data_IF_471303306414
#
_entry.id   IF_471303306414
#
_cell.length_a   1.000
_cell.length_b   1.000
_cell.length_c   1.000
_cell.angle_alpha   90.00
_cell.angle_beta   90.00
_cell.angle_gamma   90.00
#
_symmetry.space_group_name_H-M   'P 1'
#
loop_
_entity.id
_entity.type
_entity.pdbx_description
1 polymer ?
#
# COMPACT_ATOMS: atom_id res chain seq x y z
N UNK A 1 -42.09 52.67 8.15
CA UNK A 1 -40.93 52.16 6.87
C UNK A 1 -39.87 53.47 7.11
N UNK A 2 -38.99 52.57 7.74
CA UNK A 2 -37.22 52.87 8.27
C UNK A 2 -36.48 51.70 8.48
N UNK A 3 -37.37 50.19 8.33
CA UNK A 3 -36.66 49.18 8.24
C UNK A 3 -36.40 48.54 7.38
N UNK A 4 -36.92 48.55 5.98
CA UNK A 4 -36.56 48.32 5.01
C UNK A 4 -35.43 48.97 3.90
N UNK A 5 -34.99 49.81 4.32
CA UNK A 5 -33.86 51.04 3.92
C UNK A 5 -32.29 50.51 4.00
N UNK A 6 -32.55 49.75 5.14
CA UNK A 6 -30.94 48.92 5.88
C UNK A 6 -30.93 47.96 5.04
N UNK A 7 -31.73 47.07 4.44
CA UNK A 7 -31.62 45.70 4.28
C UNK A 7 -31.49 45.74 2.25
N UNK A 8 -31.59 46.94 1.76
CA UNK A 8 -31.30 47.03 0.30
C UNK A 8 -29.76 47.37 -0.09
N UNK A 9 -29.28 48.06 1.27
CA UNK A 9 -27.97 48.71 0.50
C UNK A 9 -26.60 47.67 1.41
N UNK A 10 -26.82 46.72 2.00
CA UNK A 10 -26.17 45.38 2.48
C UNK A 10 -26.37 44.54 1.31
N UNK A 11 -27.21 44.23 0.62
CA UNK A 11 -27.15 43.34 -0.87
C UNK A 11 -26.54 43.74 -1.87
N UNK A 12 -26.44 45.09 -2.11
CA UNK A 12 -25.43 45.60 -3.12
C UNK A 12 -24.00 45.44 -3.02
N UNK A 13 -23.28 46.12 -1.99
CA UNK A 13 -22.06 45.38 -1.21
C UNK A 13 -21.34 44.62 -1.77
N UNK A 14 -22.32 43.18 -1.17
CA UNK A 14 -22.17 41.77 -1.70
C UNK A 14 -22.46 41.16 -3.27
N UNK A 15 -22.72 41.60 -4.41
CA UNK A 15 -22.55 41.78 -5.75
C UNK A 15 -21.80 42.21 -6.05
N UNK A 16 -20.70 43.13 -5.57
CA UNK A 16 -19.94 43.96 -6.00
C UNK A 16 -18.67 43.24 -5.57
N UNK A 17 -18.23 42.64 -4.41
CA UNK A 17 -17.43 41.70 -4.17
C UNK A 17 -17.21 40.51 -4.77
N UNK A 18 -18.16 39.70 -5.19
CA UNK A 18 -18.35 38.63 -6.06
C UNK A 18 -17.69 38.72 -7.85
N UNK A 19 -18.21 39.91 -8.29
CA UNK A 19 -17.56 40.64 -9.72
C UNK A 19 -16.34 40.60 -9.49
N UNK A 20 -15.22 40.62 -8.72
CA UNK A 20 -14.12 40.80 -8.50
C UNK A 20 -12.80 39.47 -8.66
N UNK A 21 -13.48 38.52 -8.42
CA UNK A 21 -12.80 37.15 -8.17
C UNK A 21 -12.92 36.06 -9.78
N UNK A 22 -13.99 37.24 -10.40
CA UNK A 22 -14.10 36.43 -12.01
C UNK A 22 -13.04 37.01 -12.75
N UNK A 23 -11.92 37.60 -13.03
CA UNK A 23 -11.10 38.17 -13.89
C UNK A 23 -9.32 37.86 -13.97
N UNK A 24 -9.49 36.71 -13.16
CA UNK A 24 -8.11 36.60 -12.50
C UNK A 24 -7.79 35.14 -13.36
N UNK A 25 -7.88 34.60 -14.47
CA UNK A 25 -7.00 33.61 -14.83
C UNK A 25 -7.32 33.49 -16.37
N UNK A 26 -6.84 34.62 -17.18
CA UNK A 26 -6.42 34.18 -18.49
C UNK A 26 -5.13 35.10 -18.66
N UNK A 27 -3.83 34.52 -18.76
CA UNK A 27 -2.86 34.44 -19.26
C UNK A 27 -1.40 33.54 -18.43
N UNK A 28 -1.74 32.41 -19.55
CA UNK A 28 -0.24 31.45 -19.07
C UNK A 28 0.57 30.91 -20.38
N UNK A 29 0.94 31.81 -21.05
CA UNK A 29 1.67 31.19 -22.27
C UNK A 29 2.78 30.33 -21.71
N UNK A 30 3.26 29.11 -22.69
CA UNK A 30 3.94 27.88 -22.49
C UNK A 30 5.86 28.33 -22.10
N UNK A 31 6.36 27.16 -21.97
CA UNK A 31 7.42 27.01 -22.08
C UNK A 31 7.92 25.91 -20.75
N UNK A 32 7.90 24.90 -21.49
CA UNK A 32 8.94 23.88 -21.28
C UNK A 32 8.67 22.61 -19.89
N UNK A 33 9.46 21.76 -19.78
CA UNK A 33 8.38 20.80 -18.76
C UNK A 33 9.00 20.38 -17.58
N UNK A 34 8.18 20.25 -16.45
CA UNK A 34 8.45 20.27 -15.02
C UNK A 34 7.98 18.26 -14.60
N UNK A 35 9.19 18.19 -14.04
CA UNK A 35 9.11 16.96 -13.47
C UNK A 35 7.89 16.84 -12.52
N UNK A 36 7.66 15.34 -12.79
CA UNK A 36 6.03 14.69 -12.26
C UNK A 36 6.34 14.72 -10.46
N UNK A 37 6.03 16.07 -9.57
CA UNK A 37 5.47 16.10 -8.34
C UNK A 37 3.93 15.13 -8.60
N UNK A 38 3.90 14.09 -8.13
CA UNK A 38 2.47 13.75 -7.96
C UNK A 38 2.26 13.75 -6.42
N UNK A 39 1.68 14.77 -6.39
CA UNK A 39 0.90 14.93 -4.49
C UNK A 39 0.12 13.82 -4.57
N UNK A 40 0.96 13.01 -3.62
CA UNK A 40 -0.33 12.40 -3.06
C UNK A 40 -1.07 12.23 -2.02
N UNK A 41 -2.39 12.71 -2.29
CA UNK A 41 -3.61 13.12 -1.43
C UNK A 41 -3.72 12.46 -0.21
N UNK A 42 -3.66 12.75 0.89
CA UNK A 42 -3.96 12.17 2.29
C UNK A 42 -4.92 11.09 2.21
N UNK A 43 -4.81 9.63 3.29
CA UNK A 43 -5.59 8.40 3.55
C UNK A 43 -6.90 9.06 4.09
N UNK A 44 -7.74 8.61 2.99
CA UNK A 44 -8.95 8.79 4.40
C UNK A 44 -10.42 7.12 4.20
N UNK A 45 -10.32 6.51 4.87
CA UNK A 45 -10.94 5.40 5.06
C UNK A 45 -12.44 5.87 4.49
N UNK A 46 -12.72 5.30 3.22
CA UNK A 46 -14.57 5.70 2.73
C UNK A 46 -14.55 6.15 1.30
N UNK A 47 -14.04 5.38 0.39
CA UNK A 47 -14.69 4.74 -0.88
C UNK A 47 -14.32 3.47 -1.38
N UNK A 48 -15.86 3.18 -2.10
CA UNK A 48 -15.51 1.62 -2.68
C UNK A 48 -14.39 1.46 -3.17
N UNK A 49 -13.28 2.31 -3.83
CA UNK A 49 -11.94 1.64 -3.95
C UNK A 49 -10.73 1.26 -3.13
N UNK A 50 -10.98 1.04 -2.03
CA UNK A 50 -9.87 0.98 -1.25
C UNK A 50 -8.89 0.16 -1.70
N UNK A 51 -9.23 -0.79 -1.82
CA UNK A 51 -8.55 -2.34 -2.43
C UNK A 51 -8.25 -1.84 -3.63
N UNK A 52 -8.71 -1.62 -4.77
CA UNK A 52 -8.30 -0.85 -6.19
C UNK A 52 -6.65 -0.29 -5.83
N UNK A 53 -6.81 1.06 -5.13
CA UNK A 53 -5.41 1.77 -4.77
C UNK A 53 -4.48 0.98 -3.80
N UNK A 54 -5.09 0.34 -3.10
CA UNK A 54 -3.80 -0.92 -2.18
C UNK A 54 -3.34 -1.82 -3.01
N UNK A 55 -3.59 -2.47 -4.36
CA UNK A 55 -3.39 -3.33 -5.02
C UNK A 55 -2.65 -1.99 -6.07
N UNK A 56 -2.65 -1.07 -6.41
CA UNK A 56 -2.13 0.18 -7.45
C UNK A 56 -0.69 0.16 -6.54
N UNK A 57 -0.86 0.37 -5.26
CA UNK A 57 0.14 0.67 -4.41
C UNK A 57 1.22 -0.02 -3.92
N UNK A 58 0.70 -1.57 -4.05
CA UNK A 58 1.65 -2.92 -4.23
C UNK A 58 2.06 -3.15 -5.88
N UNK A 59 1.52 -2.58 -6.71
CA UNK A 59 2.10 -2.89 -8.14
C UNK A 59 3.32 -1.62 -8.25
N UNK A 60 3.45 -0.77 -7.77
CA UNK A 60 4.46 0.72 -7.74
C UNK A 60 5.49 -0.48 -7.28
N UNK A 61 4.96 -0.29 -5.54
CA UNK A 61 5.99 -0.94 -5.00
C UNK A 61 7.26 -2.51 -5.79
N UNK A 62 6.39 -2.94 -6.30
CA UNK A 62 6.91 -4.53 -7.34
C UNK A 62 7.70 -3.57 -8.23
N UNK A 63 7.32 -3.02 -8.85
CA UNK A 63 8.32 -2.53 -9.97
C UNK A 63 9.38 -2.11 -9.77
N UNK A 64 9.79 -1.49 -8.48
CA UNK A 64 10.80 -0.89 -7.69
C UNK A 64 11.83 -1.84 -7.19
N UNK A 65 10.86 -3.15 -6.81
CA UNK A 65 11.82 -3.78 -5.63
C UNK A 65 11.70 -5.49 -6.26
N UNK A 66 11.02 -5.56 -7.60
CA UNK A 66 10.84 -6.96 -8.06
C UNK A 66 12.01 -8.07 -8.09
N UNK A 67 13.57 -6.76 -8.10
CA UNK A 67 14.16 -7.76 -8.42
C UNK A 67 15.49 -7.85 -6.86
N UNK A 68 15.09 -7.44 -5.72
CA UNK A 68 15.77 -7.27 -4.40
C UNK A 68 15.37 -8.28 -4.02
N UNK A 69 16.20 -8.84 -2.41
CA UNK A 69 16.20 -9.61 -1.55
C UNK A 69 15.45 -9.39 -0.90
N UNK A 70 14.98 -10.15 0.14
CA UNK A 70 14.75 -10.06 1.59
C UNK A 70 15.36 -9.41 2.29
N UNK A 71 15.25 -8.35 2.86
CA UNK A 71 15.97 -6.99 3.38
C UNK A 71 15.98 -7.78 5.37
N UNK A 72 15.13 -8.48 5.78
CA UNK A 72 14.87 -9.50 7.28
C UNK A 72 14.79 -10.92 7.29
N UNK A 73 15.38 -10.70 8.11
CA UNK A 73 15.56 -12.66 8.36
C UNK A 73 15.52 -12.88 10.19
N UNK A 74 16.60 -12.16 10.72
CA UNK A 74 16.83 -12.39 12.24
C UNK A 74 17.31 -11.22 12.99
N UNK A 75 16.32 -10.55 13.58
CA UNK A 75 17.14 -9.51 14.91
C UNK A 75 19.13 -10.36 15.47
N UNK A 76 19.65 -9.42 15.62
CA UNK A 76 20.89 -9.62 16.57
C UNK A 76 21.24 -9.00 17.78
N UNK A 77 21.02 -7.71 17.72
CA UNK A 77 21.43 -6.91 19.34
C UNK A 77 20.03 -5.56 19.20
N UNK A 78 20.37 -4.75 19.33
CA UNK A 78 19.09 -4.32 19.87
C UNK A 78 17.71 -4.09 20.63
N UNK A 79 16.85 -3.19 20.93
CA UNK A 79 15.49 -3.34 21.41
C UNK A 79 14.34 -3.96 20.53
N UNK A 80 13.40 -4.70 20.75
CA UNK A 80 12.19 -4.71 20.01
C UNK A 80 10.85 -3.52 20.78
N UNK A 81 10.02 -3.20 19.48
CA UNK A 81 8.72 -2.11 19.77
C UNK A 81 7.50 -3.14 19.24
N UNK A 82 6.71 -2.94 20.26
CA UNK A 82 5.49 -3.99 19.48
C UNK A 82 4.54 -2.67 19.21
N UNK A 83 3.79 -3.29 18.24
CA UNK A 83 2.36 -2.49 17.80
C UNK A 83 2.57 -0.91 17.49
N UNK A 84 3.65 -1.42 16.48
CA UNK A 84 3.48 -0.44 15.80
C UNK A 84 2.87 -0.43 14.67
N UNK A 85 2.53 0.84 14.14
CA UNK A 85 1.54 0.63 12.72
C UNK A 85 2.78 -0.05 11.57
N UNK A 86 2.33 -0.43 10.49
CA UNK A 86 3.64 -0.47 9.54
C UNK A 86 3.44 -0.37 8.22
N UNK A 87 3.59 -0.79 7.24
CA UNK A 87 2.66 -0.63 5.45
C UNK A 87 1.29 -1.94 5.47
N UNK A 88 2.09 -3.00 6.27
CA UNK A 88 1.37 -4.09 6.60
C UNK A 88 1.21 -4.10 8.03
N UNK A 89 -0.16 -4.83 8.00
CA UNK A 89 -1.00 -4.91 9.47
C UNK A 89 -0.74 -5.53 9.75
N UNK A 90 -0.08 -7.11 9.65
CA UNK A 90 0.27 -8.29 10.23
C UNK A 90 1.81 -8.10 10.67
N UNK A 91 2.16 -6.91 10.30
CA UNK A 91 3.55 -6.87 10.71
C UNK A 91 3.80 -5.15 11.51
N UNK A 92 3.66 -5.44 12.82
CA UNK A 92 3.95 -4.74 14.09
C UNK A 92 5.11 -4.62 15.32
N UNK A 93 5.71 -5.47 14.99
CA UNK A 93 7.29 -5.54 15.94
C UNK A 93 8.31 -5.15 14.90
N UNK A 94 9.19 -4.27 15.17
CA UNK A 94 10.22 -3.20 15.12
C UNK A 94 11.36 -2.74 15.95
N UNK A 95 12.57 -3.00 15.06
CA UNK A 95 13.59 -2.56 15.66
C UNK A 95 13.76 -1.01 15.62
N UNK A 96 14.00 -0.37 16.23
CA UNK A 96 14.28 1.43 16.11
C UNK A 96 16.03 1.98 16.62
N UNK A 97 16.45 2.60 15.64
CA UNK A 97 17.83 3.59 16.50
C UNK A 97 17.47 4.64 16.63
N UNK A 98 17.85 5.31 17.08
CA UNK A 98 17.60 6.66 17.52
C UNK A 98 18.95 7.83 17.84
N UNK A 99 18.89 8.74 17.36
CA UNK A 99 19.85 9.92 17.21
C UNK A 99 20.15 10.60 18.59
N UNK A 100 20.40 10.02 19.72
CA UNK A 100 20.35 10.33 21.30
C UNK A 100 21.88 10.85 21.69
N UNK A 101 22.22 9.02 22.20
CA UNK A 101 23.69 9.11 22.99
C UNK A 101 24.73 8.94 21.76
N UNK A 102 24.25 8.22 20.57
CA UNK A 102 25.08 7.57 20.00
C UNK A 102 25.76 6.32 19.95
N UNK A 103 24.52 5.45 20.74
CA UNK A 103 24.98 4.34 21.18
C UNK A 103 23.37 3.11 21.10
N UNK A 104 22.17 4.34 20.46
CA UNK A 104 20.91 3.75 20.50
C UNK A 104 20.85 2.91 18.91
N UNK A 105 20.85 1.82 18.34
CA UNK A 105 21.13 1.30 17.35
C UNK A 105 19.93 -0.35 17.43
N UNK A 106 20.06 -0.82 16.30
CA UNK A 106 20.31 -2.40 16.57
C UNK A 106 20.51 -3.20 15.27
N UNK A 107 21.45 -4.27 14.84
CA UNK A 107 21.47 -5.59 14.01
C UNK A 107 20.37 -6.64 13.63
N UNK A 108 20.75 -7.06 12.45
CA UNK A 108 19.98 -8.18 12.08
C UNK A 108 20.49 -8.53 11.13
N UNK A 109 20.45 -9.76 10.59
CA UNK A 109 20.45 -10.71 9.51
C UNK A 109 19.43 -10.49 8.22
N UNK A 110 20.12 -10.14 7.19
CA UNK A 110 19.68 -10.07 5.73
C UNK A 110 18.79 -11.63 5.36
N UNK A 111 17.69 -11.73 4.66
CA UNK A 111 17.87 -12.76 3.65
C UNK A 111 19.28 -13.06 3.03
N UNK A 112 19.31 -14.41 2.24
CA UNK A 112 20.47 -15.18 1.68
C UNK A 112 20.53 -14.26 0.63
N UNK A 113 22.11 -13.86 0.28
CA UNK A 113 22.38 -13.73 -1.23
C UNK A 113 22.46 -14.45 -2.09
N UNK A 114 21.80 -15.03 -3.32
CA UNK A 114 21.99 -16.14 -3.74
C UNK A 114 23.20 -16.86 -4.82
N UNK A 115 23.48 -17.65 -4.35
CA UNK A 115 25.14 -18.51 -4.32
C UNK A 115 25.70 -18.36 -6.18
N UNK A 116 24.33 -18.25 -6.98
CA UNK A 116 24.60 -17.44 -8.44
C UNK A 116 24.29 -16.22 -8.59
N UNK A 117 24.69 -15.14 -7.41
CA UNK A 117 23.93 -13.91 -7.84
C UNK A 117 24.82 -13.31 -8.57
N UNK A 118 24.86 -12.50 -10.01
CA UNK A 118 25.61 -12.29 -11.14
C UNK A 118 26.06 -10.62 -10.49
N UNK A 119 25.42 -9.65 -10.45
CA UNK A 119 25.56 -8.31 -10.08
C UNK A 119 26.55 -8.48 -9.14
N UNK A 120 26.83 -6.87 -9.65
CA UNK A 120 28.35 -6.21 -8.67
C UNK A 120 27.34 -5.54 -7.32
N UNK A 121 26.21 -5.25 -7.64
CA UNK A 121 25.39 -4.95 -6.38
C UNK A 121 24.23 -5.54 -6.02
N UNK A 122 24.06 -5.77 -4.59
CA UNK A 122 22.97 -6.22 -3.94
C UNK A 122 21.94 -5.66 -3.57
N UNK A 123 20.61 -5.48 -3.62
CA UNK A 123 19.09 -4.58 -2.74
C UNK A 123 18.87 -5.59 -2.23
N UNK A 124 18.30 -4.71 -1.11
CA UNK A 124 17.93 -5.04 0.16
C UNK A 124 16.38 -4.29 0.11
N UNK A 125 15.41 -5.19 0.68
CA UNK A 125 14.20 -4.91 0.50
C UNK A 125 13.93 -4.63 2.00
N UNK A 126 12.96 -3.84 3.00
CA UNK A 126 12.66 -3.78 4.08
C UNK A 126 11.67 -3.05 4.37
N UNK A 127 10.58 -3.59 5.44
CA UNK A 127 9.55 -2.42 5.85
C UNK A 127 10.02 -1.33 6.60
N UNK A 128 10.29 -0.40 6.80
CA UNK A 128 10.72 1.05 7.51
C UNK A 128 9.49 1.98 7.86
N UNK A 129 9.42 2.51 8.79
CA UNK A 129 9.10 3.73 9.42
C UNK A 129 10.07 4.96 9.28
N UNK A 130 10.31 6.15 9.43
CA UNK A 130 11.56 7.04 9.60
C UNK A 130 10.70 8.61 10.10
N UNK A 131 11.10 8.99 10.88
CA UNK A 131 11.01 10.17 11.31
C UNK A 131 11.32 11.07 10.22
N UNK A 132 10.65 11.68 9.58
CA UNK A 132 10.60 13.35 8.66
C UNK A 132 10.59 14.25 9.20
N UNK A 133 10.47 14.66 10.67
CA UNK A 133 10.19 16.09 11.30
C UNK A 133 11.62 16.02 11.93
N UNK A 134 11.91 15.51 12.60
CA UNK A 134 13.77 15.54 12.73
C UNK A 134 14.51 14.64 11.92
N UNK A 135 15.89 15.46 11.53
CA UNK A 135 16.73 14.53 9.77
C UNK A 135 18.09 14.60 10.77
N UNK A 136 18.29 13.68 11.25
CA UNK A 136 19.35 13.67 12.01
C UNK A 136 20.33 12.35 11.21
N UNK A 137 21.39 12.37 11.42
CA UNK A 137 22.41 11.31 10.85
C UNK A 137 22.53 9.50 11.39
N UNK A 138 21.96 8.85 10.92
CA UNK A 138 22.21 7.54 11.07
C UNK A 138 23.46 7.26 9.89
N UNK A 139 24.05 5.84 10.75
CA UNK A 139 25.03 5.31 9.84
C UNK A 139 24.79 3.99 9.69
N UNK A 140 24.62 3.57 8.53
CA UNK A 140 24.69 1.66 8.23
C UNK A 140 25.84 0.96 8.44
N UNK A 141 26.08 -0.03 8.65
CA UNK A 141 27.38 -1.19 8.41
C UNK A 141 27.05 -2.16 7.86
N UNK A 142 27.38 -2.93 7.13
CA UNK A 142 27.37 -4.01 6.65
C UNK A 142 28.50 -4.97 6.76
N UNK A 143 28.58 -6.02 7.74
CA UNK A 143 29.17 -7.21 7.94
C UNK A 143 30.54 -6.19 9.10
N UNK A 144 30.15 -5.53 9.77
CA UNK A 144 30.73 -4.68 10.64
C UNK A 144 31.48 -3.44 9.77
N UNK A 145 31.60 -3.03 8.73
CA UNK A 145 32.34 -2.59 7.59
C UNK A 145 31.12 -1.55 7.19
N UNK A 146 31.43 0.14 7.87
CA UNK A 146 30.99 1.07 7.45
C UNK A 146 30.94 1.22 5.94
N UNK A 147 29.60 1.07 5.98
CA UNK A 147 28.82 1.18 4.44
C UNK A 147 28.77 2.91 4.05
N UNK A 148 27.79 3.27 4.83
CA UNK A 148 27.40 5.10 4.14
C UNK A 148 26.29 5.75 5.61
N UNK A 149 26.73 6.90 5.39
CA UNK A 149 25.63 7.87 6.77
C UNK A 149 24.51 8.44 5.73
N UNK A 150 23.51 8.36 6.22
CA UNK A 150 22.39 9.29 5.48
C UNK A 150 21.10 9.89 6.91
N UNK A 151 20.97 11.12 5.94
CA UNK A 151 19.65 11.74 6.55
C UNK A 151 18.75 11.66 5.81
N UNK A 152 17.46 11.87 6.73
CA UNK A 152 16.07 11.72 6.40
C UNK A 152 15.86 13.24 5.48
N UNK A 153 15.16 13.40 4.57
CA UNK A 153 14.71 15.15 3.73
C UNK A 153 13.22 15.01 4.16
N UNK A 154 12.68 16.20 4.01
CA UNK A 154 11.58 16.29 4.45
C UNK A 154 10.21 15.19 3.92
N UNK A 155 10.73 15.33 2.05
CA UNK A 155 9.96 15.14 1.18
C UNK A 155 9.69 13.54 1.16
N UNK A 156 10.59 13.37 2.32
CA UNK A 156 10.65 11.17 1.85
C UNK A 156 11.89 11.04 1.66
N UNK A 157 12.95 11.65 0.97
CA UNK A 157 13.84 11.45 0.22
C UNK A 157 15.00 11.13 1.02
N UNK A 158 15.70 10.44 0.76
CA UNK A 158 16.99 10.18 1.99
C UNK A 158 18.84 10.80 0.94
N UNK A 159 19.56 11.49 1.98
CA UNK A 159 20.25 12.37 1.38
C UNK A 159 21.77 11.54 2.39
N UNK A 160 22.53 10.87 1.27
CA UNK A 160 24.03 10.41 1.45
C UNK A 160 24.85 11.20 1.75
N UNK A 161 25.63 11.30 2.75
CA UNK A 161 26.20 12.52 3.45
C UNK A 161 27.71 11.79 3.50
N UNK A 162 28.04 10.49 3.88
CA UNK A 162 29.33 10.04 4.21
C UNK A 162 29.08 8.50 3.22
N UNK A 163 30.18 7.70 2.54
CA UNK A 163 29.93 6.60 1.85
C UNK A 163 31.13 5.96 1.25
N UNK A 164 31.93 5.32 2.54
CA UNK A 164 32.87 4.45 2.31
C UNK A 164 32.64 3.39 1.97
N UNK A 165 31.60 2.54 2.11
CA UNK A 165 31.36 1.49 1.33
C UNK A 165 31.09 1.05 0.05
N UNK A 166 30.48 2.58 -0.72
CA UNK A 166 30.21 3.05 -2.02
C UNK A 166 28.41 2.06 -2.05
N UNK A 167 27.96 2.45 -0.89
CA UNK A 167 26.74 1.98 -0.67
C UNK A 167 25.38 2.97 -1.48
N UNK A 168 23.99 2.40 -1.31
CA UNK A 168 22.90 3.33 -1.49
C UNK A 168 21.69 2.80 -0.58
N UNK A 169 21.46 4.10 -0.03
CA UNK A 169 20.31 4.14 0.80
C UNK A 169 19.17 4.85 0.23
N UNK A 170 18.07 4.05 0.07
CA UNK A 170 16.51 4.86 -1.04
C UNK A 170 15.49 4.16 0.39
N UNK A 171 15.01 5.59 0.41
CA UNK A 171 13.13 5.53 0.94
C UNK A 171 12.08 5.67 -0.12
N UNK A 172 11.47 4.51 0.03
CA UNK A 172 10.20 4.87 -0.89
C UNK A 172 9.02 5.29 0.04
N UNK A 173 8.74 6.66 0.49
CA UNK A 173 7.23 7.08 1.11
C UNK A 173 6.29 6.61 0.37
N UNK A 174 5.52 6.04 1.28
CA UNK A 174 4.24 5.22 0.44
C UNK A 174 2.96 6.17 1.44
N UNK A 175 2.89 6.66 2.36
CA UNK A 175 1.93 7.35 3.02
C UNK A 175 2.71 7.86 4.54
N UNK A 176 2.18 9.41 4.84
CA UNK A 176 2.50 9.68 6.34
C UNK A 176 1.90 8.97 7.51
N UNK A 177 2.10 9.05 8.54
CA UNK A 177 1.10 8.69 9.51
C UNK A 177 0.46 10.27 10.14
N UNK A 178 -0.23 9.68 11.13
CA UNK A 178 -0.85 10.99 12.27
C UNK A 178 0.35 12.56 12.38
N UNK A 179 1.37 11.82 12.93
CA UNK A 179 2.09 12.50 13.25
C UNK A 179 3.14 13.50 11.98
N UNK A 180 2.97 12.81 10.76
CA UNK A 180 3.33 13.29 9.44
C UNK A 180 5.01 12.83 9.36
N UNK A 181 5.13 11.34 10.29
CA UNK A 181 6.49 10.32 9.78
C UNK A 181 5.87 9.68 8.54
N UNK A 182 6.96 8.66 8.05
CA UNK A 182 7.23 8.29 7.36
C UNK A 182 6.69 6.79 7.29
N UNK A 183 5.40 6.20 6.13
CA UNK A 183 5.40 4.72 6.51
C UNK A 183 5.52 4.25 5.08
N UNK A 184 6.82 3.27 5.01
CA UNK A 184 6.85 2.88 3.63
C UNK A 184 7.96 1.49 3.96
N UNK A 185 8.88 1.68 3.07
CA UNK A 185 10.23 0.51 2.29
C UNK A 185 11.58 1.10 2.56
N UNK A 186 12.51 0.93 3.09
CA UNK A 186 14.09 1.11 3.12
C UNK A 186 14.46 -0.26 2.13
N UNK A 187 14.89 0.81 0.83
CA UNK A 187 15.94 -0.12 0.04
C UNK A 187 17.09 0.06 0.10
N UNK A 188 18.23 -1.31 0.66
CA UNK A 188 19.59 -0.90 0.96
C UNK A 188 20.02 -1.52 -0.01
N UNK A 189 21.18 -0.67 -0.68
CA UNK A 189 21.77 -1.49 -1.74
C UNK A 189 23.58 -1.33 -1.56
N UNK A 190 24.09 -2.46 -1.52
CA UNK A 190 25.11 -2.99 -1.32
C UNK A 190 26.25 -3.05 -2.09
N UNK A 191 27.62 -3.06 -2.75
CA UNK A 191 28.30 -3.74 -3.34
C UNK A 191 28.31 -5.24 -3.01
N UNK A 192 28.45 -6.02 -4.10
CA UNK A 192 28.69 -7.58 -4.28
C UNK A 192 29.84 -7.92 -3.14
N UNK A 193 31.13 -7.07 -3.00
CA UNK A 193 32.15 -6.95 -2.44
C UNK A 193 31.91 -6.97 -0.54
N UNK A 194 30.93 -6.26 -0.40
CA UNK A 194 30.61 -6.35 0.85
C UNK A 194 30.11 -7.64 1.40
N UNK A 195 29.33 -8.21 1.01
CA UNK A 195 28.53 -9.30 1.32
C UNK A 195 29.14 -11.01 0.55
N UNK A 196 28.63 -11.95 1.63
CA UNK A 196 29.01 -13.52 0.89
C UNK A 196 27.68 -14.09 0.32
N UNK A 197 28.14 -14.33 -1.05
CA UNK A 197 26.96 -15.27 -1.86
C UNK A 197 26.80 -16.27 -0.91
N UNK A 198 25.42 -17.13 -0.77
CA UNK A 198 25.11 -18.34 -0.19
C UNK A 198 24.97 -17.51 0.93
N UNK A 199 24.91 -16.12 1.48
CA UNK A 199 25.07 -16.30 3.27
C UNK A 199 24.52 -15.16 3.08
N UNK A 200 23.45 -14.86 4.59
CA UNK A 200 23.34 -13.17 5.34
C UNK A 200 24.45 -11.98 5.31
N UNK A 201 23.71 -11.34 5.58
CA UNK A 201 24.63 -10.24 5.11
C UNK A 201 24.21 -9.51 6.55
N UNK A 202 24.68 -9.33 7.91
CA UNK A 202 25.32 -8.77 9.27
C UNK A 202 24.40 -6.96 8.75
N UNK A 203 23.90 -6.20 9.03
CA UNK A 203 23.63 -4.93 8.90
C UNK A 203 23.13 -4.43 10.29
N UNK A 204 23.66 -3.26 10.82
CA UNK A 204 23.77 -2.31 11.83
C UNK A 204 23.30 -1.09 12.02
N UNK A 205 22.43 -0.01 12.42
CA UNK A 205 22.09 0.49 12.02
C UNK A 205 22.20 1.53 13.29
N UNK A 206 23.10 2.63 13.12
CA UNK A 206 23.35 3.33 14.77
C UNK A 206 22.65 4.90 14.35
N UNK A 207 22.55 5.36 15.26
CA UNK A 207 21.97 6.94 15.38
C UNK A 207 23.16 7.64 15.80
N UNK A 208 23.36 9.29 15.23
CA UNK A 208 24.66 9.80 15.70
C UNK A 208 23.86 10.34 17.09
N UNK A 209 25.11 10.71 18.07
CA UNK A 209 25.09 11.31 19.58
C UNK A 209 24.43 12.93 19.04
N UNK A 210 23.30 13.21 18.91
CA UNK A 210 22.77 14.52 18.95
C UNK A 210 22.11 14.73 19.51
N UNK A 211 21.73 14.23 20.88
CA UNK A 211 21.02 14.38 22.14
C UNK A 211 19.22 14.73 21.41
N UNK A 212 19.39 13.87 20.20
CA UNK A 212 17.84 14.10 19.63
C UNK A 212 16.89 12.73 19.25
N UNK A 213 15.37 13.36 19.55
CA UNK A 213 14.93 12.31 19.56
C UNK A 213 14.46 11.51 17.75
N UNK A 214 15.36 12.20 16.59
CA UNK A 214 14.65 11.56 15.47
C UNK A 214 15.51 10.16 15.57
N UNK A 215 14.23 9.10 14.77
CA UNK A 215 14.21 7.37 14.91
C UNK A 215 14.50 7.57 12.66
N UNK A 216 14.92 6.18 13.15
CA UNK A 216 14.40 5.13 12.09
C UNK A 216 14.08 3.74 12.46
N UNK A 217 12.96 3.13 11.60
CA UNK A 217 12.26 1.76 11.85
C UNK A 217 12.69 0.66 11.02
N UNK A 218 13.01 -0.51 11.32
CA UNK A 218 12.86 -1.61 10.68
C UNK A 218 12.04 -2.65 11.08
N UNK A 219 10.97 -3.39 10.53
CA UNK A 219 10.33 -4.07 10.91
C UNK A 219 10.26 -5.37 10.97
N UNK A 220 10.24 -6.35 11.34
CA UNK A 220 10.51 -8.09 11.02
C UNK A 220 9.48 -8.90 10.27
N UNK A 221 9.52 -7.89 9.17
CA UNK A 221 8.87 -8.71 8.06
C UNK A 221 9.82 -9.71 7.42
N UNK A 222 9.76 -11.00 6.98
CA UNK A 222 10.66 -11.71 6.83
C UNK A 222 10.43 -12.09 4.78
N UNK A 223 9.14 -11.49 4.23
CA UNK A 223 8.65 -12.05 3.62
C UNK A 223 8.35 -11.08 2.67
N UNK A 224 8.76 -9.84 2.79
CA UNK A 224 8.45 -8.18 2.32
C UNK A 224 8.23 -8.46 0.93
N UNK A 225 9.43 -8.89 0.21
CA UNK A 225 9.32 -8.43 -1.27
C UNK A 225 8.40 -10.13 -2.04
N UNK A 226 8.13 -11.27 -1.31
CA UNK A 226 7.65 -12.28 -1.87
C UNK A 226 5.93 -11.90 -1.93
N UNK A 227 5.48 -11.53 -0.66
CA UNK A 227 4.48 -11.07 -0.41
C UNK A 227 3.79 -9.72 -1.60
N UNK A 228 4.76 -8.55 -1.35
CA UNK A 228 4.45 -7.69 -2.94
C UNK A 228 4.20 -8.81 -3.71
N UNK A 229 5.23 -9.35 -4.30
CA UNK A 229 5.22 -10.17 -5.83
C UNK A 229 3.52 -10.73 -5.79
N UNK A 230 3.14 -11.46 -4.34
CA UNK A 230 2.18 -12.19 -4.49
C UNK A 230 0.98 -11.51 -4.19
N UNK A 231 0.78 -10.21 -4.33
CA UNK A 231 -0.35 -9.82 -4.36
C UNK A 231 -0.31 -8.86 -5.63
N UNK A 232 0.57 -8.73 -6.32
CA UNK A 232 0.84 -8.19 -7.76
C UNK A 232 0.26 -9.66 -8.52
N UNK A 233 0.33 -10.89 -8.31
CA UNK A 233 0.41 -11.70 -9.00
C UNK A 233 -1.26 -12.38 -9.23
N UNK A 234 -1.98 -12.21 -7.63
CA UNK A 234 -2.56 -13.08 -7.59
C UNK A 234 -3.92 -12.23 -7.15
N UNK A 235 -4.21 -11.06 -6.48
CA UNK A 235 -5.25 -10.48 -5.91
C UNK A 235 -5.72 -9.81 -6.85
N UNK A 236 -7.06 -9.38 -6.90
CA UNK A 236 -7.80 -9.00 -7.65
C UNK A 236 -8.85 -7.86 -6.72
N UNK A 237 -8.93 -6.86 -7.36
CA UNK A 237 -10.56 -5.77 -6.80
C UNK A 237 -11.38 -4.89 -7.64
N UNK A 238 -12.29 -4.76 -7.61
CA UNK A 238 -13.09 -4.75 -8.97
C UNK A 238 -14.31 -3.72 -8.02
N UNK A 239 -14.53 -2.44 -8.56
CA UNK A 239 -15.79 -1.81 -8.37
C UNK A 239 -16.67 -1.90 -9.78
N UNK A 240 -17.71 -2.55 -9.44
CA UNK A 240 -19.10 -2.44 -10.23
C UNK A 240 -20.01 -1.82 -10.28
N UNK A 241 -20.47 -0.74 -11.15
CA UNK A 241 -21.64 -0.01 -11.08
C UNK A 241 -22.41 -0.05 -12.34
N UNK A 242 -23.63 0.03 -11.95
CA UNK A 242 -24.82 -0.27 -13.05
C UNK A 242 -25.06 1.35 -13.34
N UNK A 243 -25.28 2.19 -14.63
CA UNK A 243 -25.56 2.80 -15.71
C UNK A 243 -25.89 2.75 -16.66
N UNK A 244 -27.30 3.64 -17.20
CA UNK A 244 -27.68 3.49 -18.14
C UNK A 244 -27.86 2.03 -18.96
N UNK A 245 -28.35 0.88 -18.35
CA UNK A 245 -28.19 -0.32 -18.81
C UNK A 245 -26.82 -1.16 -18.76
N UNK A 246 -25.92 -0.34 -18.36
CA UNK A 246 -24.34 -0.88 -18.50
C UNK A 246 -23.64 -1.11 -17.17
N UNK A 247 -22.77 -2.02 -17.24
CA UNK A 247 -22.43 -2.69 -15.76
C UNK A 247 -21.19 -1.76 -16.24
N UNK A 248 -20.71 -1.00 -15.48
CA UNK A 248 -18.76 -0.21 -15.52
C UNK A 248 -18.00 -1.37 -15.23
N UNK A 249 -17.15 -1.59 -15.37
CA UNK A 249 -16.28 -2.03 -13.87
C UNK A 249 -14.96 -1.26 -14.04
N UNK A 250 -14.37 -1.32 -12.56
CA UNK A 250 -13.32 -0.35 -12.44
C UNK A 250 -12.37 -1.48 -11.55
N UNK A 251 -11.13 -1.53 -12.01
CA UNK A 251 -10.00 -2.64 -11.83
C UNK A 251 -8.70 -1.99 -11.63
N UNK A 252 -7.70 -2.34 -11.14
CA UNK A 252 -5.99 -2.01 -11.00
C UNK A 252 -5.81 -1.54 -12.00
N UNK A 253 -5.30 -0.22 -12.07
CA UNK A 253 -4.21 0.14 -13.77
C UNK A 253 -3.43 -0.44 -13.95
N UNK A 254 -3.07 -1.68 -13.48
CA UNK A 254 -1.99 -2.55 -13.47
C UNK A 254 -2.73 -4.14 -14.61
N UNK A 255 -4.35 -3.97 -14.50
CA UNK A 255 -4.96 -4.78 -15.17
C UNK A 255 -5.14 -4.78 -17.00
N UNK A 256 -4.56 -3.30 -16.85
CA UNK A 256 -4.66 -2.53 -18.50
C UNK A 256 -4.21 -4.01 -19.38
N UNK A 257 -5.17 -4.32 -20.61
CA UNK A 257 -5.10 -5.33 -21.45
C UNK A 257 -5.15 -6.54 -21.17
N UNK A 258 -5.55 -6.76 -19.85
CA UNK A 258 -6.25 -8.23 -19.09
C UNK A 258 -7.51 -8.41 -20.03
N UNK A 259 -7.42 -9.48 -20.45
CA UNK A 259 -9.05 -10.01 -20.95
C UNK A 259 -9.75 -10.54 -19.61
N UNK A 260 -11.66 -9.67 -20.11
CA UNK A 260 -12.27 -9.66 -18.73
C UNK A 260 -13.77 -10.11 -19.80
N UNK A 261 -14.61 -11.06 -18.65
CA UNK A 261 -15.92 -11.02 -19.27
C UNK A 261 -16.68 -11.30 -17.75
N UNK A 262 -18.36 -10.99 -17.90
CA UNK A 262 -19.03 -11.22 -16.44
C UNK A 262 -20.05 -12.09 -17.28
N UNK A 263 -20.66 -13.21 -16.35
CA UNK A 263 -21.77 -13.75 -16.30
C UNK A 263 -22.67 -13.46 -15.60
N UNK A 264 -23.75 -12.91 -15.39
CA UNK A 264 -25.10 -12.39 -14.66
C UNK A 264 -26.13 -13.44 -15.12
N UNK A 265 -26.65 -13.98 -14.34
CA UNK A 265 -27.72 -15.17 -13.94
C UNK A 265 -27.68 -15.60 -15.26
N UNK A 266 -26.65 -16.74 -15.54
CA UNK A 266 -26.31 -17.36 -16.69
C UNK A 266 -26.16 -16.75 -17.96
N UNK A 267 -26.11 -14.99 -17.85
CA UNK A 267 -26.40 -14.71 -19.44
C UNK A 267 -24.88 -14.47 -19.42
N UNK A 268 -23.81 -14.84 -20.38
CA UNK A 268 -22.65 -14.61 -20.59
C UNK A 268 -21.92 -13.20 -21.41
N UNK A 269 -21.50 -12.51 -21.04
CA UNK A 269 -21.04 -10.84 -21.93
C UNK A 269 -20.32 -11.05 -23.03
N UNK A 270 -19.69 -10.47 -24.26
CA UNK A 270 -18.39 -10.17 -24.65
C UNK A 270 -17.40 -10.17 -24.04
N UNK A 271 -16.36 -10.79 -24.42
CA UNK A 271 -15.25 -11.13 -23.90
C UNK A 271 -14.35 -9.21 -24.36
N UNK A 272 -13.84 -8.86 -23.57
CA UNK A 272 -13.33 -7.56 -23.41
C UNK A 272 -12.10 -7.17 -22.83
N UNK A 273 -11.06 -6.10 -23.04
CA UNK A 273 -9.99 -5.90 -22.14
C UNK A 273 -10.06 -5.09 -21.71
N UNK A 274 -9.43 -4.84 -20.39
CA UNK A 274 -9.38 -3.65 -19.48
C UNK A 274 -8.93 -2.67 -20.32
N UNK A 275 -9.02 -1.08 -20.31
CA UNK A 275 -8.06 0.05 -20.90
C UNK A 275 -8.24 1.28 -19.62
N UNK A 276 -6.40 1.31 -19.86
CA UNK A 276 -6.56 2.71 -18.48
C UNK A 276 -7.16 3.63 -18.99
N UNK A 277 -7.51 4.15 -18.00
CA UNK A 277 -8.10 5.67 -18.06
C UNK A 277 -7.97 6.27 -16.10
N UNK A 278 -7.02 7.02 -15.81
CA UNK A 278 -6.59 7.61 -15.10
C UNK A 278 -5.83 6.84 -14.30
N UNK A 279 -6.28 6.41 -13.26
CA UNK A 279 -5.48 5.66 -12.24
C UNK A 279 -5.68 4.25 -12.01
N UNK A 280 -6.97 4.35 -12.84
CA UNK A 280 -7.53 2.73 -12.77
C UNK A 280 -7.64 2.04 -14.23
N UNK A 281 -8.38 0.75 -14.14
CA UNK A 281 -8.50 0.30 -15.46
C UNK A 281 -9.93 0.00 -15.64
N UNK A 282 -10.69 0.46 -16.61
CA UNK A 282 -12.01 0.35 -16.95
C UNK A 282 -12.60 -0.75 -17.89
N UNK A 283 -13.90 -1.30 -18.00
CA UNK A 283 -14.49 -2.23 -19.00
C UNK A 283 -16.11 -1.80 -18.72
N UNK A 284 -16.75 -2.27 -19.80
CA UNK A 284 -17.87 -1.57 -19.65
C UNK A 284 -19.07 -2.73 -20.21
N UNK A 285 -20.03 -3.19 -19.64
CA UNK A 285 -20.23 -4.44 -20.68
C UNK A 285 -22.37 -4.47 -20.62
N UNK A 286 -23.00 -4.47 -21.85
CA UNK A 286 -24.21 -4.37 -21.94
C UNK A 286 -24.73 -5.86 -21.43
N UNK A 287 -25.25 -5.52 -20.04
CA UNK A 287 -25.47 -7.04 -19.44
C UNK A 287 -26.34 -5.99 -17.56
N UNK A 288 -27.50 -7.23 -18.02
CA UNK A 288 -28.19 -6.96 -16.87
C UNK A 288 -27.81 -7.17 -15.35
N UNK A 289 -28.40 -6.33 -14.38
CA UNK A 289 -27.58 -6.47 -12.94
C UNK A 289 -28.40 -8.11 -12.53
N UNK A 290 -27.80 -8.51 -11.79
CA UNK A 290 -28.16 -10.41 -11.39
C UNK A 290 -28.56 -10.17 -10.28
N UNK A 291 -29.91 -11.56 -9.81
CA UNK A 291 -30.62 -11.56 -9.25
C UNK A 291 -30.25 -12.33 -8.09
N UNK A 292 -29.73 -13.36 -8.95
CA UNK A 292 -29.08 -14.78 -8.22
C UNK A 292 -27.84 -14.97 -8.41
N UNK A 293 -27.06 -14.79 -9.90
CA UNK A 293 -25.40 -15.13 -10.01
C UNK A 293 -25.17 -14.38 -10.33
N UNK A 294 -23.81 -13.60 -9.82
CA UNK A 294 -22.72 -13.43 -10.82
C UNK A 294 -22.12 -13.59 -10.74
N UNK A 295 -20.73 -13.89 -11.60
CA UNK A 295 -18.93 -14.21 -11.95
C UNK A 295 -18.41 -12.80 -12.83
N UNK A 296 -17.58 -12.66 -12.46
CA UNK A 296 -16.55 -11.59 -13.14
C UNK A 296 -15.07 -12.91 -13.38
N UNK A 297 -14.84 -12.82 -15.20
CA UNK A 297 -14.05 -13.73 -15.23
C UNK A 297 -12.59 -13.09 -15.90
N UNK A 298 -11.63 -12.81 -15.31
CA UNK A 298 -10.28 -12.02 -15.52
C UNK A 298 -9.16 -12.87 -15.74
N UNK A 299 -8.63 -12.73 -16.89
CA UNK A 299 -7.07 -13.70 -17.47
C UNK A 299 -7.03 -14.94 -17.22
N UNK A 300 -8.82 -15.69 -16.49
CA UNK A 300 -8.88 -17.03 -16.77
C UNK A 300 -9.19 -17.47 -15.39
N UNK A 301 -8.96 -16.45 -14.35
CA UNK A 301 -9.38 -16.43 -13.12
C UNK A 301 -10.70 -16.12 -12.87
N UNK A 302 -11.75 -16.87 -11.99
CA UNK A 302 -12.60 -16.27 -11.28
C UNK A 302 -13.08 -15.64 -10.36
N UNK A 303 -14.05 -14.70 -9.67
CA UNK A 303 -14.56 -14.59 -8.53
C UNK A 303 -16.22 -14.91 -8.88
N UNK A 304 -16.77 -15.50 -8.23
CA UNK A 304 -18.36 -16.12 -8.62
C UNK A 304 -19.07 -16.17 -7.30
N UNK A 305 -20.35 -15.27 -7.42
CA UNK A 305 -21.23 -15.28 -6.08
C UNK A 305 -22.69 -16.03 -6.58
N UNK A 306 -23.07 -16.28 -5.56
CA UNK A 306 -24.64 -16.31 -5.43
C UNK A 306 -25.50 -15.77 -4.33
N UNK A 307 -26.41 -15.62 -4.73
CA UNK A 307 -27.17 -14.48 -3.93
C UNK A 307 -28.46 -16.09 -3.77
N UNK A 308 -28.75 -16.26 -2.26
CA UNK A 308 -29.48 -17.23 -1.82
C UNK A 308 -31.10 -16.36 -1.59
N UNK A 309 -30.83 -15.11 -1.24
CA UNK A 309 -32.50 -14.47 -1.56
C UNK A 309 -32.82 -14.14 -2.80
N UNK A 310 -31.94 -14.59 -3.92
CA UNK A 310 -32.56 -13.94 -5.39
C UNK A 310 -32.66 -12.53 -5.31
N UNK A 311 -32.13 -11.28 -4.18
CA UNK A 311 -32.56 -10.23 -4.15
C UNK A 311 -31.03 -9.22 -4.94
N UNK A 312 -29.95 -10.07 -5.42
CA UNK A 312 -28.48 -9.54 -5.97
C UNK A 312 -28.17 -9.17 -5.31
N UNK A 313 -28.07 -8.65 -3.74
CA UNK A 313 -27.11 -8.28 -2.43
C UNK A 313 -26.32 -9.08 -1.73
N UNK A 314 -25.38 -8.39 -1.22
CA UNK A 314 -24.89 -9.45 -0.89
C UNK A 314 -23.76 -8.83 0.32
N UNK A 315 -23.03 -9.48 1.65
CA UNK A 315 -22.03 -8.86 2.19
C UNK A 315 -21.18 -10.23 2.70
N UNK A 316 -20.26 -10.29 2.19
CA UNK A 316 -19.49 -11.68 2.55
C UNK A 316 -18.16 -11.31 2.47
N UNK A 317 -17.71 -11.75 3.61
CA UNK A 317 -16.49 -12.21 3.81
C UNK A 317 -15.68 -13.72 4.41
N UNK A 318 -14.91 -14.15 3.68
CA UNK A 318 -14.53 -15.58 3.11
C UNK A 318 -13.07 -15.96 3.75
N UNK A 319 -12.60 -17.10 3.63
CA UNK A 319 -11.11 -17.31 4.19
C UNK A 319 -10.84 -18.92 3.11
N UNK A 320 -10.56 -18.91 2.07
CA UNK A 320 -10.04 -19.47 0.75
C UNK A 320 -8.45 -20.10 0.80
N UNK A 321 -7.70 -21.06 1.88
CA UNK A 321 -6.33 -21.27 1.84
C UNK A 321 -5.82 -19.98 2.23
N UNK A 322 -4.78 -19.61 1.62
CA UNK A 322 -4.25 -18.39 1.72
C UNK A 322 -5.05 -17.24 1.48
N UNK A 323 -6.02 -16.83 0.83
CA UNK A 323 -6.87 -15.76 0.38
C UNK A 323 -8.13 -15.45 1.10
N UNK A 324 -8.29 -14.78 1.56
CA UNK A 324 -8.95 -13.54 1.89
C UNK A 324 -10.08 -12.99 0.98
N UNK A 325 -11.55 -13.87 0.49
CA UNK A 325 -12.74 -12.65 -0.03
C UNK A 325 -13.52 -11.98 0.47
N UNK A 326 -13.70 -10.66 -0.19
CA UNK A 326 -14.49 -9.67 0.81
C UNK A 326 -15.75 -9.20 -0.13
N UNK A 327 -16.82 -9.13 -0.40
CA UNK A 327 -17.74 -8.71 -1.10
C UNK A 327 -18.68 -8.57 -0.84
N UNK A 328 -19.16 -7.43 -1.30
CA UNK A 328 -20.57 -6.63 -0.82
C UNK A 328 -21.17 -5.98 -2.56
N UNK A 329 -22.53 -6.55 -2.21
CA UNK A 329 -23.25 -6.13 -3.21
C UNK A 329 -24.75 -5.63 -2.79
N UNK A 330 -25.49 -4.22 -3.74
CA UNK A 330 -26.46 -3.82 -3.47
C UNK A 330 -26.86 -3.10 -4.29
N UNK A 331 -28.23 -3.06 -3.84
CA UNK A 331 -29.13 -1.70 -4.79
C UNK A 331 -29.39 -0.63 -4.38
N UNK A 332 -28.74 0.66 -4.42
CA UNK A 332 -29.24 1.93 -4.53
C UNK A 332 -29.50 2.67 -4.48
N UNK A 333 -29.02 2.91 -6.09
CA UNK A 333 -28.54 3.63 -7.36
C UNK A 333 -28.39 3.32 -8.90
N UNK A 334 -28.97 2.00 -8.35
CA UNK A 334 -28.61 0.86 -9.20
C UNK A 334 -27.77 -0.01 -8.78
N UNK A 335 -27.56 -1.38 -9.77
CA UNK A 335 -26.68 -2.32 -9.13
C UNK A 335 -25.36 -1.79 -8.89
N UNK A 336 -24.60 -2.15 -7.49
CA UNK A 336 -23.32 -1.66 -7.39
C UNK A 336 -22.59 -3.35 -6.56
N UNK A 337 -21.92 -3.60 -6.82
CA UNK A 337 -20.59 -4.35 -6.44
C UNK A 337 -19.08 -4.12 -6.00
N UNK A 338 -18.61 -4.56 -5.01
CA UNK A 338 -17.40 -4.64 -4.68
C UNK A 338 -16.60 -5.73 -4.11
N UNK A 339 -15.86 -6.16 -5.01
CA UNK A 339 -15.50 -7.55 -5.15
C UNK A 339 -14.04 -7.40 -4.88
N UNK A 340 -13.05 -7.95 -3.85
CA UNK A 340 -11.66 -8.11 -3.90
C UNK A 340 -11.21 -9.74 -3.42
N UNK A 341 -10.29 -9.95 -3.97
CA UNK A 341 -9.21 -11.36 -3.43
C UNK A 341 -8.67 -11.08 -3.14
N UNK A 342 -7.70 -11.07 -1.74
CA UNK A 342 -6.32 -10.67 -1.14
C UNK A 342 -6.23 -11.77 -0.45
N UNK A 343 -4.40 -11.56 -0.91
CA UNK A 343 -3.64 -12.82 -0.15
C UNK A 343 -3.14 -12.29 1.00
N UNK A 344 -3.84 -13.55 2.02
CA UNK A 344 -4.32 -13.11 3.34
C UNK A 344 -3.64 -13.98 4.11
N UNK A 345 -2.40 -14.66 3.77
CA UNK A 345 -1.82 -16.17 4.43
C UNK A 345 -2.10 -16.47 6.11
N UNK A 346 -1.61 -15.05 6.80
CA UNK A 346 -1.74 -14.50 8.63
C UNK A 346 -2.94 -15.33 8.98
N UNK A 347 -4.75 -14.54 8.01
CA UNK A 347 -5.62 -15.35 8.36
C UNK A 347 -5.62 -16.56 8.33
N UNK A 348 -5.11 -16.74 7.35
CA UNK A 348 -5.38 -18.60 7.40
C UNK A 348 -4.58 -19.51 8.50
N UNK A 349 -2.96 -19.03 8.93
CA UNK A 349 -2.32 -19.62 9.48
C UNK A 349 -3.07 -19.24 11.49
N UNK A 350 -3.51 -18.27 11.45
CA UNK A 350 -4.68 -18.23 12.58
C UNK A 350 -5.85 -18.88 12.87
N UNK A 351 -6.47 -18.95 11.65
CA UNK A 351 -8.01 -19.77 11.92
C UNK A 351 -7.59 -21.14 11.54
N UNK A 352 -6.58 -21.70 10.78
CA UNK A 352 -6.21 -23.15 10.33
C UNK A 352 -7.12 -24.52 11.49
N UNK A 353 -6.55 -23.79 12.79
CA UNK A 353 -6.91 -24.67 13.62
C UNK A 353 -8.75 -24.81 14.39
N UNK A 354 -8.93 -23.52 13.33
CA UNK A 354 -10.83 -23.74 13.85
C UNK A 354 -11.13 -24.33 13.03
N UNK A 355 -11.05 -24.88 11.24
CA UNK A 355 -11.73 -24.89 10.06
C UNK A 355 -10.83 -26.50 10.27
N UNK A 356 -9.63 -26.74 11.06
CA UNK A 356 -9.36 -27.94 10.83
C UNK A 356 -10.14 -29.36 12.04
N UNK A 357 -11.23 -28.26 12.92
CA UNK A 357 -11.50 -29.29 14.26
C UNK A 357 -11.03 -29.04 15.41
N UNK A 358 -9.81 -28.56 15.12
CA UNK A 358 -8.71 -28.86 16.28
C UNK A 358 -9.00 -28.09 17.88
N UNK A 359 -10.52 -27.90 17.33
CA UNK A 359 -11.06 -27.04 18.93
C UNK A 359 -12.71 -27.77 18.66
N UNK A 360 -12.65 -29.01 18.20
CA UNK A 360 -14.51 -29.53 17.77
C UNK A 360 -14.62 -29.87 19.32
N UNK A 361 -13.92 -30.18 20.59
CA UNK A 361 -13.99 -30.37 21.74
C UNK A 361 -13.74 -29.04 22.58
N UNK A 362 -13.30 -28.29 22.40
CA UNK A 362 -12.25 -26.92 22.77
C UNK A 362 -13.67 -26.12 23.76
N UNK A 363 -14.03 -24.96 24.45
CA UNK A 363 -15.09 -24.00 24.76
C UNK A 363 -14.13 -22.74 24.09
N UNK A 364 -14.60 -21.92 22.97
CA UNK A 364 -14.17 -20.98 22.23
C UNK A 364 -14.48 -19.91 23.34
N UNK A 365 -13.88 -19.04 23.91
CA UNK A 365 -14.11 -17.63 24.45
C UNK A 365 -13.78 -16.86 23.04
N UNK A 366 -14.56 -15.88 22.49
CA UNK A 366 -15.33 -14.76 21.81
C UNK A 366 -15.20 -13.98 22.29
N UNK A 367 -14.42 -13.27 23.17
CA UNK A 367 -14.59 -11.53 23.57
C UNK A 367 -14.38 -10.70 22.86
N UNK A 368 -15.73 -10.19 22.76
CA UNK A 368 -15.72 -8.60 21.89
C UNK A 368 -15.41 -7.76 22.47
N UNK A 369 -14.37 -6.88 22.62
CA UNK A 369 -13.42 -5.91 22.95
C UNK A 369 -14.41 -4.55 22.06
N UNK A 370 -15.35 -3.92 22.55
CA UNK A 370 -15.83 -2.76 22.17
C UNK A 370 -14.98 -1.94 22.83
N UNK A 371 -14.15 -0.81 22.23
CA UNK A 371 -13.35 0.55 22.41
C UNK A 371 -13.80 1.32 21.45
#
# INVERSE_FOLDING_TARGET
MQYQRKYLTLKAIYSLCLSILLFGSAFAESKNPTTINKEIIPFHEGNGNGHIQELNTNYGLYTICKNDIEGYKKMLSGSEFFLYPSLREDVNVSMIARATTGEMGFEFLTGEVPVDYSSDRVTFLMLSDIDLNLRESFDIHVNDKHLLTFNSNEDGSLSVTDNPGNGNAQYVLIRRDGNGDGIGVFRLTVPTSMVEKGKSAKIKFNGHKKNSNCWVMIFKGTDVVERIKMSVMDEAAFVIKQKNELLYVDAPTHFNDKQVYMISDGKKSKLKKFKTQGEMSKASFNLAPPKNSFSIIYDGKEIALDFVNGDGTLSKTDIEGKYLYHHRTNYSSGWFASLSKLYKPEFYETFDNFFDKGYEDGLVSIMNSSH
#
